data_IF_157340619760
#
_entry.id   IF_157340619760
#
_cell.length_a   1.000
_cell.length_b   1.000
_cell.length_c   1.000
_cell.angle_alpha   90.00
_cell.angle_beta   90.00
_cell.angle_gamma   90.00
#
_symmetry.space_group_name_H-M   'P 1'
#
loop_
_entity.id
_entity.type
_entity.pdbx_description
1 polymer ?
#
# COMPACT_ATOMS: atom_id res chain seq x y z
N UNK A 1 9.49 0.76 41.72
CA UNK A 1 8.27 1.27 41.94
C UNK A 1 7.19 1.43 40.56
N UNK A 2 6.43 0.75 40.86
CA UNK A 2 5.12 0.34 39.77
C UNK A 2 4.16 2.06 40.11
N UNK A 3 4.68 2.97 39.18
CA UNK A 3 3.77 3.69 38.63
C UNK A 3 2.55 2.77 38.27
N UNK A 4 1.56 3.62 38.33
CA UNK A 4 -0.02 3.49 38.23
C UNK A 4 -0.37 2.78 36.57
N UNK A 5 -0.54 1.91 35.99
CA UNK A 5 -1.00 1.27 34.72
C UNK A 5 -2.24 2.28 33.74
N UNK A 6 -2.43 3.01 34.50
CA UNK A 6 -3.82 3.89 33.93
C UNK A 6 -4.30 5.02 33.83
N UNK A 7 -2.91 5.32 33.42
CA UNK A 7 -2.04 6.78 32.77
C UNK A 7 -3.23 6.18 30.72
N UNK A 8 -3.76 7.01 30.61
CA UNK A 8 -4.11 6.88 29.05
C UNK A 8 -3.53 7.48 28.26
N UNK A 9 -3.24 7.24 27.37
CA UNK A 9 -2.31 7.89 26.14
C UNK A 9 -2.66 9.47 26.11
N UNK A 10 -1.83 10.12 26.63
CA UNK A 10 -2.49 11.59 26.06
C UNK A 10 -2.93 11.64 24.99
N UNK A 11 -4.03 12.74 25.07
CA UNK A 11 -4.86 13.04 23.80
C UNK A 11 -3.48 13.94 22.92
N UNK A 12 -3.30 14.33 22.15
CA UNK A 12 -1.92 15.04 21.38
C UNK A 12 -3.18 16.33 20.54
N UNK A 13 -2.51 17.48 21.14
CA UNK A 13 -3.55 18.68 20.74
C UNK A 13 -3.44 18.86 19.83
N UNK A 14 -2.57 18.56 18.70
CA UNK A 14 -2.25 18.39 17.26
C UNK A 14 -1.93 16.78 16.65
N UNK A 15 -3.16 16.15 16.32
CA UNK A 15 -3.24 15.21 15.30
C UNK A 15 -4.48 14.97 14.66
N UNK A 16 -4.62 13.54 13.63
CA UNK A 16 -5.81 13.52 13.05
C UNK A 16 -7.14 12.34 13.56
N UNK A 17 -7.76 12.21 13.07
CA UNK A 17 -8.78 11.30 14.14
C UNK A 17 -8.46 9.80 13.11
N UNK A 18 -9.09 8.93 13.82
CA UNK A 18 -9.18 7.48 13.41
C UNK A 18 -9.23 7.15 11.84
N UNK A 19 -10.33 7.92 11.75
CA UNK A 19 -10.91 7.67 10.11
C UNK A 19 -10.02 8.18 9.40
N UNK A 20 -9.18 9.33 9.03
CA UNK A 20 -8.40 9.60 8.54
C UNK A 20 -7.05 8.70 8.32
N UNK A 21 -6.89 8.17 9.85
CA UNK A 21 -5.70 6.97 9.51
C UNK A 21 -6.16 6.25 9.00
N UNK A 22 -7.59 5.77 8.65
CA UNK A 22 -7.77 4.84 8.40
C UNK A 22 -7.78 4.95 6.73
N UNK A 23 -8.05 6.33 6.08
CA UNK A 23 -8.11 6.89 4.84
C UNK A 23 -6.32 6.97 4.27
N UNK A 24 -5.58 7.14 5.09
CA UNK A 24 -3.89 6.72 5.25
C UNK A 24 -3.51 5.60 4.62
N UNK A 25 -4.49 4.33 5.60
CA UNK A 25 -3.64 3.16 5.50
C UNK A 25 -4.16 2.40 4.00
N UNK A 26 -5.61 2.86 3.41
CA UNK A 26 -5.95 2.48 2.44
C UNK A 26 -5.63 3.44 1.49
N UNK A 27 -4.63 4.74 1.11
CA UNK A 27 -4.62 5.00 -0.24
C UNK A 27 -2.98 4.96 -0.19
N UNK A 28 -2.30 4.02 1.18
CA UNK A 28 -0.94 3.49 1.00
C UNK A 28 -0.83 2.25 0.60
N UNK A 29 -2.21 1.33 0.86
CA UNK A 29 -2.10 -0.02 0.25
C UNK A 29 -2.64 -0.18 -0.66
N UNK A 30 -3.56 0.15 -0.99
CA UNK A 30 -4.58 -0.06 -2.21
C UNK A 30 -3.57 0.76 -2.87
N UNK A 31 -3.72 -0.02 -4.38
CA UNK A 31 -3.34 0.42 -5.71
C UNK A 31 -2.44 -0.69 -6.40
N UNK A 32 -1.52 -0.47 -6.69
CA UNK A 32 -0.29 -0.97 -7.42
C UNK A 32 -0.31 -2.94 -7.33
N UNK A 33 -0.83 -3.47 -5.91
CA UNK A 33 -1.04 -4.75 -5.35
C UNK A 33 -2.33 -5.63 -6.74
N UNK A 34 -3.19 -4.26 -6.18
CA UNK A 34 -4.78 -4.86 -6.56
C UNK A 34 -4.03 -4.94 -8.13
N UNK A 35 -3.99 -4.10 -8.81
CA UNK A 35 -4.12 -4.16 -10.64
C UNK A 35 -3.51 -5.64 -10.64
N UNK A 36 -2.60 -5.95 -10.22
CA UNK A 36 -2.00 -7.49 -10.43
C UNK A 36 -2.59 -8.38 -9.86
N UNK A 37 -3.07 -8.22 -8.73
CA UNK A 37 -4.21 -9.27 -8.27
C UNK A 37 -4.61 -10.41 -8.90
N UNK A 38 -5.47 -10.27 -10.10
CA UNK A 38 -5.79 -10.97 -10.71
C UNK A 38 -5.02 -12.07 -11.24
N UNK A 39 -3.77 -11.49 -11.66
CA UNK A 39 -2.76 -12.74 -12.32
C UNK A 39 -1.98 -13.17 -10.83
N UNK A 40 -2.19 -12.89 -9.74
CA UNK A 40 -1.52 -13.05 -8.30
C UNK A 40 -2.95 -14.40 -8.27
N UNK A 41 -3.89 -14.33 -8.42
CA UNK A 41 -5.02 -15.24 -8.50
C UNK A 41 -4.97 -16.80 -9.57
N UNK A 42 -4.28 -16.13 -10.55
CA UNK A 42 -4.35 -17.17 -11.81
C UNK A 42 -2.52 -18.05 -11.40
N UNK A 43 -1.76 -17.59 -10.44
CA UNK A 43 -0.97 -17.99 -10.46
C UNK A 43 -0.90 -18.57 -8.70
N UNK A 44 -1.95 -18.87 -8.23
CA UNK A 44 -2.21 -19.46 -6.74
C UNK A 44 -3.19 -20.37 -7.24
N UNK A 45 -4.14 -20.36 -8.31
CA UNK A 45 -5.36 -21.08 -8.51
C UNK A 45 -6.81 -20.76 -7.75
N UNK A 46 -7.48 -21.23 -8.80
CA UNK A 46 -9.27 -20.95 -8.25
C UNK A 46 -9.77 -21.37 -6.69
N UNK A 47 -8.14 -21.99 -6.27
CA UNK A 47 -8.88 -22.76 -5.01
C UNK A 47 -8.04 -21.77 -3.76
N UNK A 48 -6.86 -22.40 -3.96
CA UNK A 48 -5.46 -21.36 -3.35
C UNK A 48 -5.62 -20.20 -3.07
N UNK A 49 -6.24 -19.33 -4.71
CA UNK A 49 -5.76 -17.58 -4.48
C UNK A 49 -7.00 -17.38 -3.44
N UNK A 50 -8.35 -17.10 -3.43
CA UNK A 50 -9.19 -16.98 -2.51
C UNK A 50 -9.49 -16.73 -1.01
N UNK A 51 -8.62 -18.46 -0.77
CA UNK A 51 -8.38 -18.43 0.47
C UNK A 51 -7.13 -17.91 0.63
N UNK A 52 -5.92 -17.89 0.31
CA UNK A 52 -5.21 -16.65 0.29
C UNK A 52 -5.22 -15.46 0.56
N UNK A 53 -6.04 -14.79 -0.40
CA UNK A 53 -6.82 -13.40 -0.49
C UNK A 53 -7.38 -13.07 1.36
N UNK A 54 -8.24 -14.42 1.51
CA UNK A 54 -9.11 -13.92 2.65
C UNK A 54 -8.36 -14.24 3.52
N UNK A 55 -7.24 -15.11 3.99
CA UNK A 55 -6.30 -15.68 5.28
C UNK A 55 -5.26 -14.31 5.31
N UNK A 56 -4.64 -13.78 4.42
CA UNK A 56 -3.53 -12.71 4.20
C UNK A 56 -4.26 -11.05 4.64
N UNK A 57 -5.36 -11.39 4.02
CA UNK A 57 -6.62 -9.85 4.63
C UNK A 57 -6.46 -10.27 6.30
N UNK A 58 -7.04 -10.94 7.05
CA UNK A 58 -6.92 -11.48 8.19
C UNK A 58 -5.43 -11.01 8.97
N UNK A 59 -4.98 -12.00 8.57
CA UNK A 59 -3.13 -11.99 9.51
C UNK A 59 -2.71 -10.56 9.45
N UNK A 60 -2.75 -9.88 7.96
CA UNK A 60 -2.03 -8.49 7.90
C UNK A 60 -2.43 -7.80 9.13
N UNK A 61 -4.33 -7.21 8.97
CA UNK A 61 -5.19 -6.73 10.03
C UNK A 61 -4.74 -7.22 11.14
N UNK A 62 -4.78 -8.11 11.70
CA UNK A 62 -4.03 -8.85 12.96
C UNK A 62 -2.41 -8.54 13.60
N UNK A 63 -1.43 -8.38 12.88
CA UNK A 63 -0.57 -8.17 12.87
C UNK A 63 -0.21 -6.36 12.64
N UNK A 64 -1.10 -5.66 11.88
CA UNK A 64 -1.55 -4.17 12.11
C UNK A 64 -1.46 -3.87 13.62
N UNK A 65 -2.84 -4.91 14.11
CA UNK A 65 -3.47 -4.37 15.26
C UNK A 65 -2.12 -4.76 16.59
N UNK A 66 -1.66 -5.30 16.31
CA UNK A 66 -0.58 -5.99 17.45
C UNK A 66 0.63 -5.33 17.30
N UNK A 67 0.86 -4.34 16.19
CA UNK A 67 2.20 -3.61 15.96
C UNK A 67 1.15 -2.19 16.64
N UNK A 68 0.34 -1.68 16.22
CA UNK A 68 -0.58 -0.18 17.07
C UNK A 68 -0.61 -0.63 18.65
N UNK A 69 -0.65 -1.62 19.19
CA UNK A 69 -1.10 -2.50 20.44
C UNK A 69 0.56 -2.32 21.27
N UNK A 70 1.31 -2.77 20.30
CA UNK A 70 2.91 -2.29 20.80
C UNK A 70 3.48 -0.80 20.93
N UNK A 71 2.73 0.04 19.99
CA UNK A 71 3.24 1.04 20.11
C UNK A 71 2.60 2.00 21.51
N UNK A 72 1.17 1.26 21.78
CA UNK A 72 0.33 1.96 22.78
C UNK A 72 1.29 1.54 24.32
N UNK A 73 1.57 0.44 24.16
CA UNK A 73 2.40 -0.35 25.11
C UNK A 73 3.89 0.92 25.60
N UNK A 74 4.44 1.17 24.42
CA UNK A 74 5.74 2.32 24.26
C UNK A 74 5.46 3.10 24.87
N UNK A 75 4.17 4.09 24.43
CA UNK A 75 4.27 5.50 25.13
C UNK A 75 3.62 5.56 26.46
N UNK A 76 2.51 4.10 26.60
CA UNK A 76 2.43 4.33 28.24
C UNK A 76 3.85 3.74 29.11
N UNK A 77 4.81 2.96 29.01
CA UNK A 77 5.84 2.99 29.65
C UNK A 77 7.21 4.24 29.92
N UNK A 78 7.48 4.62 28.62
CA UNK A 78 7.86 5.60 28.54
C UNK A 78 7.49 6.54 27.79
N UNK A 79 7.80 7.65 28.44
CA UNK A 79 6.96 9.26 28.28
C UNK A 79 7.67 10.12 27.20
N UNK A 80 8.83 9.80 26.75
CA UNK A 80 9.87 9.88 25.30
C UNK A 80 9.00 9.73 24.37
N UNK A 81 7.88 8.80 24.46
CA UNK A 81 7.34 8.63 23.26
C UNK A 81 5.94 9.32 22.81
N UNK A 82 5.70 10.15 23.50
CA UNK A 82 4.98 11.04 23.56
C UNK A 82 5.03 12.29 22.86
N UNK A 83 6.52 12.54 22.96
CA UNK A 83 6.92 13.57 21.75
C UNK A 83 7.17 13.23 20.54
N UNK A 84 7.43 14.02 19.59
CA UNK A 84 7.67 14.00 18.01
C UNK A 84 8.94 12.32 17.72
N UNK A 85 8.47 11.25 17.22
CA UNK A 85 9.15 10.31 17.14
C UNK A 85 9.63 10.06 15.53
N UNK A 86 10.83 9.91 15.16
CA UNK A 86 11.14 10.01 13.67
C UNK A 86 10.86 8.44 13.41
N UNK A 87 10.89 7.37 14.01
CA UNK A 87 11.19 6.13 13.53
C UNK A 87 10.26 5.02 14.80
N UNK A 88 9.44 5.36 14.96
CA UNK A 88 8.25 4.36 16.43
C UNK A 88 8.60 3.07 15.96
N UNK A 89 8.56 2.25 14.63
CA UNK A 89 9.17 1.38 14.28
C UNK A 89 9.92 0.09 14.72
N UNK A 90 11.09 0.96 14.35
CA UNK A 90 12.79 0.65 15.25
C UNK A 90 12.89 0.99 16.48
N UNK A 91 12.44 2.05 17.71
CA UNK A 91 12.11 2.07 18.60
C UNK A 91 11.35 0.61 19.04
N UNK A 92 10.05 0.51 18.77
CA UNK A 92 9.33 -0.70 18.75
C UNK A 92 11.14 -2.16 18.95
N UNK A 93 11.47 -2.17 18.18
CA UNK A 93 12.31 -2.94 17.43
C UNK A 93 13.41 -3.27 18.71
N UNK A 94 14.31 -2.22 19.05
CA UNK A 94 14.99 -1.38 20.03
C UNK A 94 14.76 -1.82 21.55
N UNK A 95 13.39 -1.89 21.93
CA UNK A 95 13.06 -1.91 23.15
C UNK A 95 13.03 -3.67 23.39
N UNK A 96 12.45 -4.25 22.56
CA UNK A 96 12.08 -5.37 22.26
C UNK A 96 13.00 -6.69 22.23
N UNK A 97 13.64 -6.56 21.14
CA UNK A 97 15.20 -6.94 20.78
C UNK A 97 16.56 -6.77 21.50
N UNK A 98 16.46 -5.62 21.86
CA UNK A 98 18.30 -4.49 21.96
C UNK A 98 19.12 -4.96 21.03
N UNK A 99 19.88 -4.20 21.45
CA UNK A 99 21.26 -4.27 20.97
C UNK A 99 21.26 -3.83 19.43
N UNK A 100 21.10 -5.04 18.86
CA UNK A 100 20.71 -4.32 16.78
C UNK A 100 19.39 -4.55 16.54
N UNK A 101 18.65 -5.02 17.26
CA UNK A 101 17.05 -4.95 16.83
C UNK A 101 16.67 -3.58 15.98
N UNK A 102 17.09 -2.41 16.55
CA UNK A 102 16.59 -1.30 15.70
C UNK A 102 17.00 -1.42 14.27
N UNK A 103 18.60 -1.65 14.31
CA UNK A 103 19.62 -1.75 12.77
C UNK A 103 18.37 -2.46 11.83
N UNK A 104 18.04 -3.66 12.27
CA UNK A 104 18.01 -4.51 11.68
C UNK A 104 16.57 -4.51 11.53
N UNK A 105 15.65 -3.67 11.84
CA UNK A 105 14.09 -3.12 11.83
C UNK A 105 14.21 -2.29 11.02
N UNK A 106 15.50 -1.10 10.93
CA UNK A 106 15.65 -0.23 9.79
C UNK A 106 15.51 -0.43 8.72
N UNK A 107 16.87 -1.36 8.40
CA UNK A 107 17.23 -2.26 7.13
C UNK A 107 16.17 -2.92 6.39
N UNK A 108 15.02 -3.56 7.05
CA UNK A 108 14.26 -3.55 6.27
C UNK A 108 13.22 -3.03 5.77
N UNK A 109 12.99 -2.54 6.99
CA UNK A 109 11.88 -0.96 6.83
C UNK A 109 12.36 -0.19 5.50
N UNK A 110 13.62 0.34 5.54
CA UNK A 110 14.54 0.78 4.19
C UNK A 110 14.33 -0.11 2.77
N UNK A 111 14.46 -1.60 2.71
CA UNK A 111 14.53 -2.18 1.70
C UNK A 111 12.94 -2.22 1.61
N UNK A 112 11.73 -2.56 2.10
CA UNK A 112 10.66 -2.73 2.13
C UNK A 112 10.17 -1.66 1.26
N UNK A 113 10.29 -0.10 2.09
CA UNK A 113 9.67 0.96 1.49
C UNK A 113 10.46 1.63 -0.04
N UNK A 114 11.71 1.17 -0.07
CA UNK A 114 12.65 1.31 -1.48
C UNK A 114 11.56 0.81 -2.69
N UNK A 115 11.36 -0.77 -2.00
CA UNK A 115 10.87 -1.68 -3.05
C UNK A 115 9.45 -1.40 -3.46
N UNK A 116 8.77 -0.87 -2.42
CA UNK A 116 7.38 -0.53 -2.84
C UNK A 116 7.26 1.03 -3.65
N UNK A 117 8.19 1.88 -3.66
CA UNK A 117 8.70 3.37 -4.56
C UNK A 117 9.12 2.72 -5.61
N UNK A 118 10.19 1.14 -5.56
CA UNK A 118 10.36 1.02 -6.93
C UNK A 118 8.90 0.30 -7.83
N UNK A 119 8.38 -0.59 -7.25
CA UNK A 119 7.14 -1.04 -8.22
C UNK A 119 5.85 0.16 -8.71
N UNK A 120 5.69 0.98 -7.55
CA UNK A 120 5.10 2.48 -7.86
C UNK A 120 5.43 3.18 -8.61
N UNK A 121 6.58 3.39 -9.13
CA UNK A 121 7.62 4.21 -10.12
C UNK A 121 7.66 3.90 -11.43
N UNK A 122 7.74 2.12 -11.36
CA UNK A 122 7.77 1.83 -12.65
C UNK A 122 5.97 1.18 -13.23
N UNK A 123 5.26 1.55 -12.41
CA UNK A 123 4.06 1.17 -12.83
C UNK A 123 3.44 2.49 -13.21
N UNK A 124 3.72 3.62 -12.41
CA UNK A 124 3.57 5.09 -13.30
C UNK A 124 4.29 4.98 -14.49
N UNK A 125 5.38 4.77 -15.13
CA UNK A 125 6.21 4.94 -16.00
C UNK A 125 5.85 3.86 -16.95
N UNK A 126 4.98 3.50 -16.55
CA UNK A 126 4.17 1.60 -17.78
C UNK A 126 2.80 2.40 -18.19
N UNK A 127 2.07 3.37 -17.26
CA UNK A 127 1.09 3.46 -17.19
C UNK A 127 1.28 4.95 -18.16
N UNK A 128 1.89 6.04 -17.72
CA UNK A 128 2.41 7.01 -18.72
C UNK A 128 2.67 6.63 -20.02
N UNK A 129 3.44 5.82 -19.76
CA UNK A 129 3.98 5.16 -21.48
C UNK A 129 2.77 4.44 -22.47
N UNK A 130 2.00 3.95 -21.66
CA UNK A 130 1.05 3.29 -22.32
C UNK A 130 0.35 4.39 -22.94
N UNK A 131 -0.13 5.20 -22.03
CA UNK A 131 -0.97 6.83 -22.37
C UNK A 131 -0.83 7.82 -23.27
N UNK A 132 1.00 7.92 -23.34
CA UNK A 132 1.51 8.93 -24.03
C UNK A 132 1.45 8.15 -25.90
N UNK A 133 1.28 6.67 -26.03
CA UNK A 133 1.30 5.91 -26.89
C UNK A 133 -0.18 6.09 -27.52
N UNK A 134 -1.28 6.23 -26.46
CA UNK A 134 -2.08 6.52 -26.97
C UNK A 134 -2.66 7.67 -28.16
N UNK A 135 -2.07 8.69 -27.32
CA UNK A 135 -1.65 10.23 -27.93
C UNK A 135 -1.03 10.24 -28.86
N UNK A 136 -0.16 9.44 -29.50
CA UNK A 136 0.35 9.25 -30.93
C UNK A 136 2.08 9.28 -30.42
N UNK A 137 2.65 9.43 -29.24
CA UNK A 137 4.19 9.90 -28.80
C UNK A 137 4.57 8.50 -28.28
N UNK A 138 5.72 7.74 -28.79
CA UNK A 138 5.94 6.98 -28.81
C UNK A 138 7.22 7.38 -27.78
N UNK A 139 6.74 6.95 -26.15
CA UNK A 139 8.36 7.17 -25.67
C UNK A 139 8.43 5.90 -25.09
N UNK A 140 9.63 5.54 -24.78
CA UNK A 140 10.12 4.19 -24.20
C UNK A 140 9.87 4.32 -22.30
N UNK A 141 9.36 3.02 -22.06
CA UNK A 141 9.36 3.27 -20.48
C UNK A 141 10.23 3.55 -19.52
N UNK A 142 11.41 3.38 -19.76
CA UNK A 142 13.17 3.69 -19.13
C UNK A 142 13.22 5.30 -19.38
N UNK A 143 12.13 6.18 -20.14
CA UNK A 143 12.39 7.72 -20.49
C UNK A 143 11.61 8.22 -19.37
N UNK A 144 10.12 7.32 -19.23
CA UNK A 144 8.83 8.04 -18.48
C UNK A 144 9.44 7.65 -17.34
N UNK A 145 10.18 6.57 -17.19
CA UNK A 145 10.60 6.03 -15.45
C UNK A 145 11.98 7.46 -14.62
N UNK A 146 12.56 7.73 -16.06
CA UNK A 146 13.33 8.99 -15.30
C UNK A 146 12.61 10.32 -15.44
N UNK A 147 11.39 10.62 -15.82
CA UNK A 147 10.62 11.90 -15.91
C UNK A 147 9.92 11.39 -14.73
N UNK A 148 9.42 10.44 -14.13
CA UNK A 148 8.72 10.13 -13.21
C UNK A 148 9.84 10.53 -11.84
N UNK A 149 10.85 10.32 -12.01
CA UNK A 149 11.50 10.66 -10.69
C UNK A 149 12.21 11.83 -10.51
N UNK A 150 12.10 12.51 -11.49
CA UNK A 150 12.74 13.97 -11.46
C UNK A 150 11.18 14.80 -11.30
N UNK A 151 10.32 14.59 -12.25
CA UNK A 151 9.06 15.16 -11.25
C UNK A 151 8.74 14.90 -10.18
N UNK A 152 8.68 13.61 -9.42
CA UNK A 152 8.26 13.50 -7.92
C UNK A 152 9.74 14.18 -7.35
N UNK A 153 10.81 14.53 -7.25
CA UNK A 153 11.43 15.18 -6.63
C UNK A 153 11.57 16.10 -5.88
N UNK A 154 11.34 17.17 -6.27
CA UNK A 154 10.96 18.24 -5.57
C UNK A 154 9.83 17.86 -4.59
N UNK A 155 8.95 16.79 -4.58
CA UNK A 155 7.74 16.47 -3.67
C UNK A 155 8.08 15.75 -2.55
N UNK A 156 9.41 15.22 -2.62
CA UNK A 156 9.92 14.20 -1.36
C UNK A 156 10.90 14.90 -0.71
N UNK A 157 11.38 16.46 -0.93
CA UNK A 157 11.65 16.99 0.33
C UNK A 157 10.66 17.72 1.41
N UNK A 158 9.58 16.68 1.43
CA UNK A 158 8.26 17.27 2.05
C UNK A 158 8.64 16.66 3.45
N UNK A 159 8.24 17.26 4.72
CA UNK A 159 8.74 16.79 6.34
C UNK A 159 7.47 15.59 6.44
N UNK A 160 6.60 15.56 6.29
CA UNK A 160 5.44 14.87 7.32
C UNK A 160 4.17 14.67 6.84
N UNK A 161 3.61 13.31 6.58
CA UNK A 161 2.08 13.10 6.38
C UNK A 161 1.38 13.76 6.84
N UNK A 162 1.29 14.19 7.91
CA UNK A 162 0.25 15.61 8.95
C UNK A 162 -0.30 16.38 7.96
N UNK A 163 0.91 17.19 7.18
CA UNK A 163 0.69 18.11 6.42
C UNK A 163 0.09 18.04 4.96
N UNK A 164 0.00 16.88 4.45
CA UNK A 164 -0.64 16.19 3.37
C UNK A 164 -1.76 15.37 3.11
N UNK A 165 -2.42 14.98 3.94
CA UNK A 165 -3.51 14.34 4.36
C UNK A 165 -4.47 14.27 3.14
N UNK A 166 -4.72 15.60 2.45
CA UNK A 166 -5.15 15.69 1.06
C UNK A 166 -4.87 14.57 -0.05
N UNK A 167 -3.37 14.22 0.05
CA UNK A 167 -2.76 13.54 -1.02
C UNK A 167 -3.18 11.79 -0.54
N UNK A 168 -3.58 11.61 0.25
CA UNK A 168 -4.24 10.00 1.05
C UNK A 168 -5.35 10.09 0.57
N UNK A 169 -6.54 11.28 0.71
CA UNK A 169 -7.53 11.14 0.11
C UNK A 169 -7.72 11.22 -1.28
N UNK A 170 -6.93 12.14 -1.93
CA UNK A 170 -6.42 11.45 -3.60
C UNK A 170 -6.37 10.71 -4.20
N UNK A 171 -5.32 9.70 -3.02
CA UNK A 171 -4.94 8.26 -3.51
C UNK A 171 -6.41 7.30 -3.32
N UNK A 172 -6.75 7.15 -2.13
CA UNK A 172 -7.87 6.29 -1.89
C UNK A 172 -9.00 6.50 -2.79
N UNK A 173 -9.44 7.57 -3.39
CA UNK A 173 -10.33 8.21 -4.15
C UNK A 173 -10.25 7.62 -5.48
N UNK A 174 -9.04 7.93 -6.18
CA UNK A 174 -8.10 7.01 -7.31
C UNK A 174 -8.33 6.10 -7.83
N UNK A 175 -7.88 5.33 -6.32
CA UNK A 175 -8.18 3.56 -6.50
C UNK A 175 -9.75 3.19 -6.27
N UNK A 176 -10.34 3.96 -5.25
CA UNK A 176 -11.85 3.81 -5.46
C UNK A 176 -12.71 3.57 -6.66
N UNK A 177 -12.26 4.82 -7.51
CA UNK A 177 -12.88 4.94 -8.74
C UNK A 177 -12.15 4.30 -9.78
N UNK A 178 -11.07 3.86 -9.64
CA UNK A 178 -10.73 2.88 -10.97
C UNK A 178 -11.40 1.57 -10.61
N UNK A 179 -11.28 0.77 -9.01
CA UNK A 179 -11.81 -0.53 -8.90
C UNK A 179 -13.41 -0.41 -9.55
N UNK A 180 -14.22 0.73 -9.31
CA UNK A 180 -15.59 0.48 -9.89
C UNK A 180 -15.54 0.60 -11.56
N UNK A 181 -14.42 1.21 -12.29
CA UNK A 181 -14.61 0.98 -13.41
C UNK A 181 -13.66 -0.05 -14.00
N UNK A 182 -13.45 -0.34 -13.18
CA UNK A 182 -12.53 -2.07 -13.55
C UNK A 182 -13.54 -3.23 -13.61
N UNK A 183 -14.42 -2.99 -12.17
CA UNK A 183 -15.72 -3.82 -12.43
C UNK A 183 -16.58 -3.64 -13.36
N UNK A 184 -16.84 -2.47 -13.63
CA UNK A 184 -18.13 -1.89 -14.95
C UNK A 184 -17.15 -2.86 -16.51
N UNK A 185 -15.83 -2.77 -16.96
CA UNK A 185 -15.22 -2.87 -17.80
C UNK A 185 -15.03 -4.61 -17.68
N UNK A 186 -14.65 -5.09 -16.72
CA UNK A 186 -14.85 -6.60 -16.43
C UNK A 186 -16.07 -7.35 -16.27
N UNK A 187 -17.12 -6.55 -16.07
CA UNK A 187 -18.11 -6.97 -16.16
C UNK A 187 -19.04 -6.74 -17.88
N UNK A 188 -18.56 -6.06 -18.74
CA UNK A 188 -18.82 -5.60 -20.09
C UNK A 188 -18.32 -7.01 -20.85
N UNK A 189 -17.31 -7.10 -20.63
CA UNK A 189 -15.98 -8.33 -21.00
C UNK A 189 -16.83 -9.34 -20.80
N UNK A 190 -17.78 -9.84 -19.98
CA UNK A 190 -17.92 -11.38 -19.89
C UNK A 190 -18.77 -12.25 -20.84
N UNK A 191 -19.80 -11.26 -21.57
CA UNK A 191 -20.39 -12.61 -22.74
C UNK A 191 -19.14 -13.28 -23.87
N UNK A 192 -17.81 -12.21 -24.07
CA UNK A 192 -16.88 -12.89 -24.98
C UNK A 192 -15.98 -13.68 -24.62
N UNK A 193 -15.16 -12.91 -23.37
CA UNK A 193 -14.00 -13.83 -22.38
C UNK A 193 -14.59 -14.45 -21.63
N UNK A 194 -15.94 -14.59 -20.94
CA UNK A 194 -15.70 -15.74 -20.19
C UNK A 194 -15.92 -16.98 -20.34
N UNK A 195 -16.55 -16.95 -22.35
CA UNK A 195 -16.65 -18.71 -22.45
C UNK A 195 -15.38 -19.02 -22.91
N UNK A 196 -14.43 -17.91 -23.32
CA UNK A 196 -13.34 -18.11 -23.49
C UNK A 196 -11.86 -18.59 -22.92
N UNK A 197 -12.62 -18.38 -21.42
CA UNK A 197 -11.66 -18.09 -20.12
C UNK A 197 -10.99 -19.97 -19.99
N UNK A 198 -9.83 -20.13 -19.97
CA UNK A 198 -9.33 -21.73 -19.47
C UNK A 198 -8.76 -21.40 -17.56
N UNK A 199 -8.47 -22.10 -17.59
CA UNK A 199 -7.71 -22.65 -15.50
C UNK A 199 -6.59 -23.39 -16.06
N UNK A 200 -5.26 -23.23 -15.67
CA UNK A 200 -4.39 -24.18 -15.65
C UNK A 200 -4.38 -24.48 -14.44
N UNK A 201 -3.50 -25.82 -14.14
CA UNK A 201 -2.79 -26.17 -12.97
C UNK A 201 -2.10 -24.93 -12.48
N UNK A 202 -1.78 -25.16 -10.83
CA UNK A 202 -0.27 -24.08 -10.60
C UNK A 202 0.61 -25.08 -10.42
N UNK A 203 1.29 -24.51 -10.68
CA UNK A 203 3.05 -25.20 -10.29
C UNK A 203 3.41 -24.57 -8.96
N UNK A 204 4.47 -25.29 -8.45
CA UNK A 204 4.75 -24.52 -6.68
C UNK A 204 5.58 -23.19 -7.16
N UNK A 205 6.10 -22.52 -8.13
CA UNK A 205 6.71 -21.72 -8.47
C UNK A 205 5.73 -20.60 -8.74
N UNK A 206 4.61 -21.07 -9.89
CA UNK A 206 3.71 -19.62 -9.73
C UNK A 206 3.12 -19.10 -8.72
N UNK A 207 2.85 -20.42 -7.54
CA UNK A 207 2.08 -20.06 -6.21
C UNK A 207 2.70 -19.28 -5.65
N UNK A 208 4.17 -19.63 -5.26
CA UNK A 208 5.11 -18.59 -4.70
C UNK A 208 4.88 -17.29 -5.12
N UNK A 209 5.08 -16.90 -6.51
CA UNK A 209 5.03 -15.28 -7.39
C UNK A 209 3.32 -14.94 -7.13
N UNK A 210 2.35 -15.50 -7.11
CA UNK A 210 1.27 -15.32 -6.66
C UNK A 210 1.11 -14.85 -5.24
N UNK A 211 1.52 -15.59 -3.79
CA UNK A 211 1.51 -15.48 -3.30
C UNK A 211 2.69 -13.69 -2.74
N UNK A 212 3.64 -13.66 -3.40
CA UNK A 212 4.39 -12.88 -3.11
C UNK A 212 3.91 -11.32 -3.63
N UNK A 213 2.55 -11.57 -4.47
CA UNK A 213 2.09 -10.96 -5.44
C UNK A 213 0.86 -10.23 -4.20
N UNK A 214 0.21 -11.13 -3.49
CA UNK A 214 -0.94 -10.73 -2.46
C UNK A 214 -0.22 -10.18 -1.14
N UNK A 215 0.58 -10.53 -0.85
CA UNK A 215 1.25 -10.41 0.59
C UNK A 215 1.67 -8.51 0.25
N UNK A 216 2.54 -8.34 -1.02
CA UNK A 216 2.45 -7.22 -1.54
C UNK A 216 1.20 -6.22 -1.35
N UNK A 217 0.45 -6.68 -1.78
CA UNK A 217 -0.56 -6.20 -2.36
C UNK A 217 -1.61 -6.03 -0.49
N UNK A 218 -1.00 -6.27 0.39
CA UNK A 218 -2.13 -5.92 1.59
C UNK A 218 -0.66 -5.48 2.75
N UNK A 219 0.61 -5.80 2.31
CA UNK A 219 1.52 -4.99 2.94
C UNK A 219 1.52 -3.10 3.00
N UNK A 220 1.67 -2.56 3.99
CA UNK A 220 1.83 -1.02 4.83
C UNK A 220 2.32 -0.83 6.23
N UNK A 221 2.64 -1.96 7.08
CA UNK A 221 2.87 -2.44 8.08
C UNK A 221 4.37 -1.45 8.97
N UNK A 222 5.69 -1.09 7.38
CA UNK A 222 6.41 -0.40 8.10
C UNK A 222 5.77 1.21 8.25
N UNK A 223 4.72 1.77 7.44
CA UNK A 223 4.60 3.25 7.47
C UNK A 223 3.36 3.24 8.66
N UNK A 224 2.48 2.29 9.26
CA UNK A 224 1.19 1.91 9.99
C UNK A 224 1.93 2.89 11.24
N UNK A 225 3.21 2.00 12.36
CA UNK A 225 3.41 3.38 13.44
C UNK A 225 3.54 4.55 13.65
N UNK A 226 4.09 4.90 12.47
CA UNK A 226 4.04 6.73 12.34
C UNK A 226 2.81 7.24 12.35
N UNK A 227 1.82 6.57 11.47
CA UNK A 227 0.40 7.09 11.08
C UNK A 227 -0.38 7.07 12.21
N UNK A 228 0.11 5.94 13.03
CA UNK A 228 -0.77 5.37 14.55
C UNK A 228 0.28 6.57 15.73
N UNK A 229 1.30 7.77 15.47
CA UNK A 229 1.81 8.43 16.46
C UNK A 229 1.34 9.52 16.13
N UNK A 230 0.86 9.94 14.80
CA UNK A 230 0.40 11.35 14.28
C UNK A 230 -1.06 11.45 14.53
N UNK A 231 -1.91 10.64 14.78
CA UNK A 231 -3.04 10.17 15.64
C UNK A 231 -3.32 11.29 16.80
N UNK A 232 -4.42 12.06 16.79
CA UNK A 232 -5.07 12.75 17.78
C UNK A 232 -5.13 11.53 19.38
N UNK A 233 -5.64 10.93 19.08
CA UNK A 233 -5.93 9.54 19.90
C UNK A 233 -5.71 8.06 19.15
N UNK A 234 -4.37 8.08 19.48
CA UNK A 234 -3.32 6.40 19.27
C UNK A 234 -4.35 5.14 19.64
N UNK A 235 -4.99 5.13 20.62
CA UNK A 235 -5.39 3.92 21.14
C UNK A 235 -6.77 3.85 20.33
N UNK A 236 -7.21 4.61 19.05
CA UNK A 236 -8.24 4.15 18.26
C UNK A 236 -7.87 3.45 16.65
N UNK A 237 -6.24 3.21 16.63
CA UNK A 237 -5.62 2.83 15.82
C UNK A 237 -6.41 1.57 15.56
N UNK A 238 -6.73 0.69 16.12
CA UNK A 238 -7.55 -0.41 15.88
C UNK A 238 -8.32 -0.41 14.92
N UNK A 239 -9.19 0.83 14.89
CA UNK A 239 -10.78 0.90 14.12
C UNK A 239 -10.03 1.07 12.90
N UNK A 240 -9.24 1.80 12.97
CA UNK A 240 -8.85 2.00 11.67
C UNK A 240 -8.16 1.29 10.85
N UNK A 241 -7.58 0.07 11.49
CA UNK A 241 -7.12 -1.16 10.90
C UNK A 241 -7.79 -1.88 10.28
N UNK A 242 -9.09 -1.95 11.20
CA UNK A 242 -10.41 -3.28 11.07
C UNK A 242 -11.10 -2.88 10.07
N UNK A 243 -11.67 -1.34 9.89
CA UNK A 243 -11.94 -0.84 8.74
C UNK A 243 -11.30 -0.59 7.41
N UNK A 244 -9.70 -0.45 7.23
CA UNK A 244 -8.98 -0.18 6.54
C UNK A 244 -8.86 -1.53 5.83
N UNK A 245 -8.80 -2.66 6.37
CA UNK A 245 -8.67 -4.25 6.10
C UNK A 245 -9.95 -4.76 5.52
N UNK A 246 -10.51 -4.12 5.79
CA UNK A 246 -12.40 -4.54 5.58
C UNK A 246 -12.46 -3.81 3.88
N UNK A 247 -12.18 -2.60 4.45
CA UNK A 247 -12.67 -1.69 2.55
C UNK A 247 -11.37 -2.30 1.50
N UNK A 248 -10.62 -2.88 1.71
CA UNK A 248 -9.16 -3.53 1.17
C UNK A 248 -9.37 -4.77 0.78
N UNK A 249 -10.22 -5.28 1.39
CA UNK A 249 -10.65 -6.77 0.99
C UNK A 249 -11.99 -6.62 -0.11
N UNK A 250 -13.14 -5.92 0.38
CA UNK A 250 -13.98 -5.70 -0.45
C UNK A 250 -13.47 -4.76 -1.77
N UNK A 251 -12.66 -4.06 -1.99
CA UNK A 251 -12.20 -3.84 -2.99
C UNK A 251 -10.96 -4.49 -3.94
N UNK A 252 -10.34 -5.77 -3.20
CA UNK A 252 -9.32 -6.26 -4.11
C UNK A 252 -10.16 -7.84 -4.06
N UNK A 253 -11.14 -8.29 -3.49
CA UNK A 253 -11.62 -9.58 -3.92
C UNK A 253 -12.53 -9.98 -5.18
N UNK A 254 -13.24 -8.36 -5.41
CA UNK A 254 -14.13 -8.60 -6.66
C UNK A 254 -13.64 -8.22 -7.74
N UNK A 255 -12.24 -7.30 -7.52
CA UNK A 255 -11.18 -7.02 -8.82
C UNK A 255 -10.49 -8.51 -8.98
N UNK A 256 -10.13 -9.10 -8.30
CA UNK A 256 -9.05 -10.34 -8.06
C UNK A 256 -9.83 -11.42 -8.50
N UNK A 257 -11.18 -12.11 -7.76
CA UNK A 257 -12.00 -13.10 -8.53
C UNK A 257 -12.16 -12.70 -9.73
N UNK A 258 -13.00 -11.74 -9.86
CA UNK A 258 -13.93 -11.49 -11.02
C UNK A 258 -13.15 -11.27 -12.19
N UNK A 259 -11.69 -10.75 -12.05
CA UNK A 259 -10.63 -10.63 -13.06
C UNK A 259 -10.34 -11.77 -13.74
N UNK A 260 -9.96 -12.79 -13.12
CA UNK A 260 -9.39 -14.22 -13.24
C UNK A 260 -10.15 -15.04 -13.88
N UNK A 261 -11.41 -15.02 -13.02
CA UNK A 261 -13.20 -15.55 -13.70
C UNK A 261 -13.34 -15.41 -15.29
N UNK A 262 -13.26 -13.98 -15.78
CA UNK A 262 -14.18 -13.02 -16.33
C UNK A 262 -12.41 -13.78 -18.14
N UNK A 263 -11.24 -13.66 -17.37
CA UNK A 263 -9.71 -13.77 -18.72
C UNK A 263 -9.20 -14.63 -18.18
N UNK A 264 -9.32 -15.75 -17.51
CA UNK A 264 -8.93 -16.60 -17.43
C UNK A 264 -7.23 -16.83 -17.35
N UNK A 265 -6.59 -17.87 -17.84
CA UNK A 265 -4.93 -17.76 -18.34
C UNK A 265 -5.12 -16.93 -19.17
N UNK A 266 -5.52 -16.09 -20.20
CA UNK A 266 -5.07 -14.98 -21.06
C UNK A 266 -4.99 -12.96 -20.09
N UNK A 267 -5.31 -13.43 -19.12
CA UNK A 267 -5.15 -11.88 -17.84
C UNK A 267 -3.61 -11.99 -18.47
N UNK A 268 -3.32 -10.57 -18.39
CA UNK A 268 -2.05 -10.14 -18.75
C UNK A 268 -1.80 -9.63 -17.11
N UNK A 269 -0.07 -9.37 -16.91
CA UNK A 269 0.11 -8.90 -15.64
C UNK A 269 -0.48 -7.76 -14.79
N UNK A 270 -1.19 -7.18 -15.57
CA UNK A 270 -2.55 -6.02 -15.06
C UNK A 270 -3.47 -6.30 -15.33
N UNK A 271 -4.15 -5.84 -14.97
CA UNK A 271 -6.17 -6.11 -15.21
C UNK A 271 -6.14 -4.85 -16.20
N UNK A 272 -5.84 -3.59 -15.88
CA UNK A 272 -5.80 -2.51 -17.08
C UNK A 272 -5.93 -2.75 -18.39
N UNK A 273 -4.70 -3.95 -18.98
CA UNK A 273 -4.13 -4.27 -19.92
C UNK A 273 -5.27 -5.15 -20.60
N UNK A 274 -6.10 -5.82 -19.87
CA UNK A 274 -6.75 -7.07 -19.88
C UNK A 274 -8.29 -6.44 -20.32
N UNK A 275 -8.88 -5.81 -20.18
CA UNK A 275 -10.24 -4.70 -20.38
C UNK A 275 -9.72 -4.40 -21.60
N UNK A 276 -10.68 -5.05 -22.59
CA UNK A 276 -10.96 -4.79 -23.98
C UNK A 276 -11.55 -3.41 -24.14
N UNK A 277 -11.91 -2.75 -23.80
CA UNK A 277 -12.86 -1.20 -23.76
C UNK A 277 -11.77 -0.26 -23.47
N UNK A 278 -11.13 0.34 -24.92
CA UNK A 278 -10.19 1.32 -24.84
C UNK A 278 -10.16 2.13 -24.03
N UNK A 279 -11.31 2.77 -24.03
CA UNK A 279 -11.73 4.25 -23.20
C UNK A 279 -11.91 3.85 -21.78
N UNK A 280 -12.63 2.87 -21.04
CA UNK A 280 -12.47 2.09 -19.62
C UNK A 280 -10.69 1.82 -19.28
N UNK A 281 -9.96 1.40 -19.98
CA UNK A 281 -8.56 1.68 -20.28
C UNK A 281 -7.59 2.45 -20.16
N UNK A 282 -7.80 3.74 -21.03
CA UNK A 282 -7.22 4.97 -20.40
C UNK A 282 -7.50 5.81 -18.99
N UNK A 283 -9.39 5.64 -18.78
CA UNK A 283 -9.26 6.57 -17.51
C UNK A 283 -9.42 5.54 -16.35
N UNK A 284 -8.50 4.66 -16.30
CA UNK A 284 -8.30 3.26 -15.47
C UNK A 284 -6.60 3.97 -14.93
N UNK A 285 -6.33 3.83 -16.61
CA UNK A 285 -5.12 3.99 -16.30
C UNK A 285 -4.17 5.45 -15.64
N UNK A 286 -4.93 6.54 -15.75
CA UNK A 286 -5.10 7.57 -15.46
C UNK A 286 -5.43 7.61 -13.93
N UNK A 287 -6.05 6.54 -13.67
CA UNK A 287 -6.83 6.83 -12.02
C UNK A 287 -5.62 6.25 -11.29
N UNK A 288 -5.28 5.11 -12.03
CA UNK A 288 -3.89 4.42 -11.09
C UNK A 288 -3.00 4.94 -11.16
N UNK A 289 -2.29 5.88 -12.52
CA UNK A 289 -1.28 6.68 -12.32
C UNK A 289 -1.23 7.58 -10.72
N UNK A 290 -2.26 8.61 -11.19
CA UNK A 290 -2.72 9.39 -10.03
C UNK A 290 -2.45 8.51 -8.45
N UNK A 291 -3.05 7.64 -8.53
CA UNK A 291 -2.66 6.57 -7.45
C UNK A 291 -1.46 6.96 -6.86
N UNK A 292 -0.66 5.97 -7.69
CA UNK A 292 0.67 5.57 -7.41
C UNK A 292 1.43 6.97 -7.22
N UNK A 293 1.24 7.86 -7.88
CA UNK A 293 2.09 9.13 -7.80
C UNK A 293 1.77 9.39 -6.32
N UNK A 294 0.58 9.83 -5.85
CA UNK A 294 0.14 10.09 -4.67
C UNK A 294 0.89 9.10 -3.21
N UNK A 295 0.56 8.06 -3.56
CA UNK A 295 1.45 6.91 -2.81
C UNK A 295 2.74 6.72 -2.47
N UNK A 296 3.76 7.02 -3.45
CA UNK A 296 4.97 7.39 -3.34
C UNK A 296 5.11 8.65 -2.21
N UNK A 297 4.56 9.65 -2.66
CA UNK A 297 4.86 10.79 -1.34
C UNK A 297 4.73 10.45 -0.64
N UNK A 298 3.97 8.70 -0.05
CA UNK A 298 3.39 8.80 1.45
C UNK A 298 4.22 8.06 1.86
N UNK A 299 4.73 6.78 1.13
CA UNK A 299 5.94 5.71 1.46
C UNK A 299 7.24 6.53 1.36
N UNK A 300 7.63 7.50 0.62
CA UNK A 300 8.90 8.48 0.72
C UNK A 300 8.99 8.67 1.97
N UNK A 301 8.43 9.28 2.48
CA UNK A 301 8.40 10.42 3.68
C UNK A 301 9.64 9.44 5.05
N UNK A 302 9.35 8.48 5.42
CA UNK A 302 9.56 7.21 6.22
C UNK A 302 11.18 6.84 5.80
N UNK A 303 11.19 6.44 4.60
CA UNK A 303 12.56 6.53 3.78
C UNK A 303 13.48 7.72 3.64
N UNK A 304 13.34 8.89 3.29
CA UNK A 304 13.84 10.32 3.83
C UNK A 304 14.41 10.10 5.41
N UNK A 305 13.64 9.67 6.13
CA UNK A 305 13.64 9.96 7.39
C UNK A 305 14.55 8.89 8.10
N UNK A 306 14.33 7.49 7.65
CA UNK A 306 15.68 6.91 7.82
C UNK A 306 16.84 7.26 7.26
N UNK A 307 16.99 7.85 6.05
CA UNK A 307 18.30 8.34 5.47
C UNK A 307 19.15 9.27 6.42
N UNK A 308 18.15 10.37 6.68
CA UNK A 308 18.69 11.47 7.30
C UNK A 308 19.23 11.58 8.87
N UNK A 309 18.91 10.14 9.62
CA UNK A 309 18.61 9.75 10.43
C UNK A 309 20.44 9.09 10.74
N UNK A 310 20.75 8.43 9.87
CA UNK A 310 22.08 7.64 9.07
C UNK A 310 22.97 8.78 9.03
N UNK A 311 22.54 9.80 8.24
CA UNK A 311 23.31 10.95 7.96
C UNK A 311 23.89 11.71 9.32
N UNK A 312 22.90 11.99 9.98
CA UNK A 312 22.95 12.70 11.22
C UNK A 312 22.62 13.77 11.45
N UNK A 313 21.43 14.19 10.16
CA UNK A 313 20.80 15.61 10.36
C UNK A 313 19.48 15.85 11.27
N UNK A 314 19.78 16.74 11.94
CA UNK A 314 18.63 17.11 12.83
C UNK A 314 17.25 17.16 12.92
N UNK A 315 16.61 16.70 13.71
CA UNK A 315 15.13 16.30 13.60
C UNK A 315 14.44 18.55 13.54
N UNK A 316 14.51 18.80 12.64
CA UNK A 316 13.74 20.03 13.40
C UNK A 316 12.65 20.38 12.43
#
# INVERSE_FOLDING_TARGET
MVQDLKTQPQQQEHGFSWWVAAVFIIGETAGSGMVAMPNAIKNTGLIGGPILLLVLAVVMARTAKQLGENWLIMQRRWPQYLEPCRSPYAEMADRSIGGYGSIVAHALIQITLFGGASVFSLLAARNISDLLHLFGYSLHFCLCLFAVSVFLWPFMMLRSPMNFWQVSIGAALSTTVAVVLILIGTSMDIPTCYEAASYAEVSARQFSLGFGTIVFAYGGHPVFPTIQHDMAEPRYFTKAVILSYAVLFLLYAPVALGGYAVYGTSISDSIISSIQTPTLRLLISVLITLHVLFSILIIINPLHQGVEEFVGVKYG
#
